data_IF_569600872909
#
_entry.id   IF_569600872909
#
_cell.length_a   1.000
_cell.length_b   1.000
_cell.length_c   1.000
_cell.angle_alpha   90.00
_cell.angle_beta   90.00
_cell.angle_gamma   90.00
#
_symmetry.space_group_name_H-M   'P 1'
#
loop_
_entity.id
_entity.type
_entity.pdbx_description
1 polymer ?
#
# COMPACT_ATOMS: atom_id res chain seq x y z
N UNK A 1 -23.55 -12.67 15.77
CA UNK A 1 -22.42 -12.83 15.02
C UNK A 1 -22.17 -11.35 14.97
N UNK A 2 -21.30 -11.25 16.52
CA UNK A 2 -20.58 -9.88 17.21
C UNK A 2 -19.65 -9.47 16.29
N UNK A 3 -20.48 -8.11 15.38
CA UNK A 3 -18.83 -7.77 13.95
C UNK A 3 -18.14 -7.15 15.09
N UNK A 4 -16.44 -7.59 14.68
CA UNK A 4 -15.47 -7.45 15.89
C UNK A 4 -15.46 -5.91 16.20
N UNK A 5 -15.07 -5.00 17.62
CA UNK A 5 -15.44 -3.72 17.48
C UNK A 5 -13.68 -2.74 16.85
N UNK A 6 -13.32 -3.50 16.24
CA UNK A 6 -12.15 -3.30 15.39
C UNK A 6 -12.06 -3.96 14.44
N UNK A 7 -11.34 -3.55 13.22
CA UNK A 7 -11.09 -3.80 11.66
C UNK A 7 -8.97 -3.18 11.42
N UNK A 8 -8.25 -4.15 11.26
CA UNK A 8 -7.14 -3.77 10.93
C UNK A 8 -6.67 -3.69 9.08
N UNK A 9 -6.35 -2.92 9.13
CA UNK A 9 -5.67 -2.67 7.70
C UNK A 9 -4.44 -3.40 7.41
N UNK A 10 -3.41 -4.11 6.62
CA UNK A 10 -2.19 -4.34 6.90
C UNK A 10 -1.97 -2.59 5.76
N UNK A 11 -1.21 -2.21 5.43
CA UNK A 11 -0.77 -0.80 4.94
C UNK A 11 0.75 -0.62 4.70
N UNK A 12 1.46 -1.18 4.68
CA UNK A 12 2.69 -1.48 4.66
C UNK A 12 3.56 -2.47 4.57
N UNK A 13 4.77 -2.88 4.01
CA UNK A 13 5.25 -4.16 3.95
C UNK A 13 5.97 -4.60 4.80
N UNK A 14 6.25 -4.08 5.93
CA UNK A 14 6.57 -4.45 7.54
C UNK A 14 5.58 -4.79 8.09
N UNK A 15 5.81 -6.31 9.09
CA UNK A 15 5.12 -6.93 10.43
C UNK A 15 5.10 -5.99 11.30
N UNK A 16 5.31 -4.32 11.42
CA UNK A 16 5.09 -3.55 12.15
C UNK A 16 4.03 -3.39 12.70
N UNK A 17 3.44 -2.44 14.13
CA UNK A 17 2.32 -1.34 14.17
C UNK A 17 2.34 -0.16 13.45
N UNK A 18 3.35 0.01 13.08
CA UNK A 18 3.50 1.20 11.80
C UNK A 18 2.68 1.12 10.57
N UNK A 19 3.05 -0.44 9.81
CA UNK A 19 2.53 -0.35 8.80
C UNK A 19 1.12 -1.12 9.12
N UNK A 20 -0.05 -0.80 10.17
CA UNK A 20 -1.04 -1.61 10.27
C UNK A 20 -2.31 -0.30 10.58
N UNK A 21 -3.26 -0.02 10.27
CA UNK A 21 -3.95 0.94 10.01
C UNK A 21 -5.33 0.28 11.20
N UNK A 22 -5.52 0.51 12.34
CA UNK A 22 -6.42 -0.02 12.69
C UNK A 22 -7.74 0.60 13.22
N UNK A 23 -9.04 0.37 12.49
CA UNK A 23 -10.02 1.40 12.85
C UNK A 23 -11.11 0.82 14.29
N UNK A 24 -11.58 1.11 15.18
CA UNK A 24 -12.51 0.74 16.02
C UNK A 24 -13.82 1.36 15.60
N UNK A 25 -14.52 0.81 16.08
CA UNK A 25 -16.26 0.95 15.29
C UNK A 25 -16.95 0.65 16.56
N UNK A 26 -16.96 2.12 17.02
CA UNK A 26 -17.81 2.06 18.40
C UNK A 26 -19.10 1.74 18.16
N UNK A 27 -19.74 1.55 19.27
CA UNK A 27 -20.94 1.36 19.37
C UNK A 27 -21.99 2.08 19.05
N UNK A 28 -23.38 2.40 18.50
CA UNK A 28 -24.12 3.27 17.66
C UNK A 28 -25.54 2.78 18.27
N UNK A 29 -25.76 2.29 19.04
CA UNK A 29 -27.54 1.56 19.43
C UNK A 29 -27.85 2.74 20.23
N UNK A 30 -29.48 2.74 20.83
CA UNK A 30 -30.13 3.49 21.37
C UNK A 30 -29.23 3.09 22.77
N UNK A 31 -28.57 1.83 23.36
CA UNK A 31 -28.35 1.49 24.88
C UNK A 31 -27.07 2.81 25.44
N UNK A 32 -26.22 2.85 23.57
CA UNK A 32 -24.95 3.37 24.10
C UNK A 32 -24.94 5.00 23.81
N UNK A 33 -25.62 5.33 22.62
CA UNK A 33 -26.19 7.19 22.07
C UNK A 33 -27.06 7.85 23.41
N UNK A 34 -26.08 8.81 23.48
CA UNK A 34 -26.84 9.73 24.80
C UNK A 34 -26.15 9.78 25.93
N UNK A 35 -25.39 8.81 26.28
CA UNK A 35 -24.53 8.33 27.34
C UNK A 35 -23.64 9.39 27.99
N UNK A 36 -23.28 10.09 26.68
CA UNK A 36 -21.69 11.19 26.89
C UNK A 36 -22.55 12.60 27.67
N UNK A 37 -22.42 12.68 28.64
CA UNK A 37 -23.06 13.63 29.54
C UNK A 37 -23.52 13.24 31.42
N UNK A 38 -23.57 14.46 32.17
CA UNK A 38 -23.83 14.52 33.20
C UNK A 38 -25.73 13.94 33.48
N UNK A 39 -25.89 12.76 33.61
CA UNK A 39 -27.34 12.16 33.74
C UNK A 39 -27.53 10.87 33.09
N UNK A 40 -26.44 10.54 32.43
CA UNK A 40 -26.07 8.79 31.91
C UNK A 40 -27.25 8.51 31.68
N UNK A 41 -28.47 9.30 31.05
CA UNK A 41 -29.02 8.78 30.23
C UNK A 41 -29.46 8.53 28.60
N UNK A 42 -29.85 7.35 28.40
CA UNK A 42 -29.51 7.25 26.87
C UNK A 42 -30.70 7.08 25.96
N UNK A 43 -30.69 6.92 24.46
CA UNK A 43 -31.69 6.90 23.89
C UNK A 43 -32.84 5.47 24.16
N UNK A 44 -32.32 4.58 25.00
CA UNK A 44 -33.06 3.54 25.67
C UNK A 44 -33.82 4.18 26.87
N UNK A 45 -33.55 4.65 27.35
CA UNK A 45 -34.15 5.57 28.72
C UNK A 45 -35.31 6.15 28.20
N UNK A 46 -35.33 6.73 27.29
CA UNK A 46 -36.37 7.77 27.04
C UNK A 46 -37.47 6.56 26.43
N UNK A 47 -38.33 6.30 27.56
CA UNK A 47 -39.51 5.69 27.70
C UNK A 47 -40.58 6.39 27.10
N UNK A 48 -41.76 5.88 26.68
CA UNK A 48 -42.49 6.27 25.86
C UNK A 48 -43.53 7.85 26.54
N UNK A 49 -43.27 8.00 27.33
CA UNK A 49 -44.02 9.06 28.61
C UNK A 49 -42.77 10.08 28.12
N UNK A 50 -41.44 9.92 27.54
CA UNK A 50 -40.76 10.95 27.98
C UNK A 50 -41.35 12.65 27.41
N UNK A 51 -41.86 12.66 26.57
CA UNK A 51 -43.08 13.66 26.53
C UNK A 51 -43.78 14.32 27.13
N UNK A 52 -44.70 13.71 28.02
CA UNK A 52 -46.00 13.88 28.51
C UNK A 52 -45.82 15.03 29.40
N UNK A 53 -44.64 15.83 30.03
CA UNK A 53 -44.43 16.82 30.57
C UNK A 53 -43.02 17.84 29.74
N UNK A 54 -43.43 19.41 30.35
CA UNK A 54 -42.25 20.08 29.91
C UNK A 54 -40.97 19.25 30.18
N UNK A 55 -40.95 18.93 31.50
CA UNK A 55 -39.39 18.80 31.83
C UNK A 55 -39.22 17.91 31.28
N UNK A 56 -40.31 16.48 30.85
CA UNK A 56 -39.23 15.14 30.59
C UNK A 56 -38.94 15.93 28.53
N UNK A 57 -39.84 16.66 28.32
CA UNK A 57 -39.63 16.93 27.09
C UNK A 57 -38.11 17.95 26.88
N UNK A 58 -37.99 18.56 27.51
CA UNK A 58 -36.64 19.23 27.66
C UNK A 58 -35.59 18.34 27.77
N UNK A 59 -35.78 17.24 28.73
CA UNK A 59 -34.77 16.24 28.94
C UNK A 59 -34.55 15.37 27.62
N UNK A 60 -35.77 14.82 26.97
CA UNK A 60 -35.44 13.74 25.69
C UNK A 60 -34.80 14.77 24.52
N UNK A 61 -35.23 15.95 24.28
CA UNK A 61 -34.13 17.10 24.00
C UNK A 61 -32.77 17.33 23.91
N UNK A 62 -32.32 16.89 24.98
CA UNK A 62 -30.84 16.99 25.78
C UNK A 62 -30.07 15.59 25.59
N UNK A 63 -30.90 14.80 25.32
CA UNK A 63 -30.87 13.29 25.57
C UNK A 63 -30.53 13.10 23.39
N UNK A 64 -31.32 13.44 22.98
CA UNK A 64 -31.49 13.00 21.93
C UNK A 64 -30.04 14.37 20.96
N UNK A 65 -29.78 15.16 21.35
CA UNK A 65 -28.99 16.35 21.03
C UNK A 65 -27.59 15.63 21.63
N UNK A 66 -27.10 14.96 22.10
CA UNK A 66 -25.95 14.20 23.21
C UNK A 66 -25.73 12.95 22.20
N UNK A 67 -27.06 12.00 21.45
CA UNK A 67 -27.17 11.21 21.12
C UNK A 67 -26.46 11.32 19.53
N UNK A 68 -27.26 12.38 18.89
CA UNK A 68 -26.47 12.96 17.54
C UNK A 68 -25.24 13.35 17.90
N UNK A 69 -24.42 14.42 18.74
CA UNK A 69 -23.09 14.43 19.09
C UNK A 69 -22.11 13.12 19.25
N UNK A 70 -22.68 11.71 19.95
CA UNK A 70 -21.95 10.95 20.17
C UNK A 70 -22.05 10.11 18.79
N UNK A 71 -23.01 9.82 17.81
CA UNK A 71 -22.76 9.76 16.50
C UNK A 71 -22.37 10.33 15.56
N UNK A 72 -22.34 11.76 15.85
CA UNK A 72 -21.10 12.45 14.38
C UNK A 72 -19.80 12.06 15.00
N UNK A 73 -19.43 11.78 16.26
CA UNK A 73 -18.07 11.41 16.65
C UNK A 73 -17.79 10.42 16.32
N UNK A 74 -18.58 9.09 16.49
CA UNK A 74 -18.16 8.02 15.94
C UNK A 74 -18.02 7.83 14.14
N UNK A 75 -18.66 8.95 13.42
CA UNK A 75 -18.68 9.05 11.81
C UNK A 75 -17.61 9.48 11.71
N UNK A 76 -16.97 10.75 12.18
CA UNK A 76 -15.70 11.64 11.96
C UNK A 76 -14.40 10.55 12.33
N UNK A 77 -14.54 9.65 13.44
CA UNK A 77 -13.71 8.70 13.17
C UNK A 77 -13.51 7.67 12.43
N UNK A 78 -14.56 7.30 11.79
CA UNK A 78 -14.66 6.40 10.45
C UNK A 78 -13.86 7.31 9.79
N UNK A 79 -14.50 8.36 9.12
CA UNK A 79 -13.87 9.58 8.48
C UNK A 79 -12.63 9.69 8.02
N UNK A 80 -11.76 9.99 9.49
CA UNK A 80 -10.49 10.11 10.10
C UNK A 80 -9.76 8.76 9.25
N UNK A 81 -10.51 7.73 8.97
CA UNK A 81 -10.23 6.55 9.35
C UNK A 81 -9.78 5.99 7.64
N UNK A 82 -10.71 6.47 7.03
CA UNK A 82 -10.95 6.53 5.43
C UNK A 82 -9.91 7.61 4.52
N UNK A 83 -9.56 8.43 5.53
CA UNK A 83 -8.60 9.45 4.91
C UNK A 83 -7.04 8.85 4.99
N UNK A 84 -7.03 8.09 6.38
CA UNK A 84 -5.66 7.54 6.01
C UNK A 84 -5.36 6.49 5.78
N UNK A 85 -6.32 5.59 4.99
CA UNK A 85 -6.64 4.52 4.02
C UNK A 85 -6.21 5.06 2.86
N UNK A 86 -6.47 6.12 2.37
CA UNK A 86 -6.41 7.08 1.01
C UNK A 86 -5.20 7.37 0.72
N UNK A 87 -4.75 8.04 2.02
CA UNK A 87 -3.36 8.16 2.11
C UNK A 87 -2.47 7.49 1.75
N UNK A 88 -2.15 6.29 2.85
CA UNK A 88 -1.28 5.09 2.45
C UNK A 88 -1.75 4.36 1.13
N UNK A 89 -3.30 4.15 0.73
CA UNK A 89 -3.04 3.72 -0.36
C UNK A 89 -2.64 4.25 -1.21
N UNK A 90 -2.51 5.38 -1.49
CA UNK A 90 -2.02 6.34 -2.29
C UNK A 90 0.08 6.36 -2.58
N UNK A 91 0.38 6.04 -1.42
CA UNK A 91 1.25 5.93 -0.67
C UNK A 91 2.63 4.71 -1.32
N UNK A 92 1.41 3.74 -1.15
CA UNK A 92 1.79 2.01 -1.38
C UNK A 92 1.74 2.04 -3.27
N UNK A 93 1.30 3.27 -3.81
CA UNK A 93 1.11 2.90 -5.06
C UNK A 93 2.23 3.32 -5.58
N UNK A 94 2.80 4.32 -5.02
CA UNK A 94 4.25 5.42 -5.58
C UNK A 94 5.21 4.47 -5.29
N UNK A 95 5.30 3.91 -4.07
CA UNK A 95 5.98 2.90 -3.85
C UNK A 95 6.46 1.29 -4.37
N UNK A 96 5.25 1.12 -4.83
CA UNK A 96 5.25 -0.29 -6.10
C UNK A 96 5.64 0.56 -7.17
N UNK A 97 5.47 1.76 -7.82
CA UNK A 97 5.52 2.68 -8.57
C UNK A 97 6.95 2.23 -9.02
N UNK A 98 7.92 2.79 -7.93
CA UNK A 98 9.42 3.17 -7.33
C UNK A 98 10.11 1.89 -7.67
N UNK A 99 9.19 0.69 -6.61
CA UNK A 99 9.91 -0.49 -6.78
C UNK A 99 10.04 -0.77 -7.83
N UNK A 100 9.01 -0.95 -9.16
CA UNK A 100 8.95 -1.52 -10.36
C UNK A 100 10.36 -1.15 -11.51
N UNK A 101 10.56 0.31 -11.04
CA UNK A 101 11.04 0.91 -11.92
C UNK A 101 12.27 0.55 -11.38
N UNK A 102 13.17 0.41 -10.24
CA UNK A 102 14.39 0.18 -10.02
C UNK A 102 14.61 -1.76 -10.23
N UNK A 103 13.74 -2.08 -10.59
CA UNK A 103 13.63 -3.55 -10.89
C UNK A 103 13.79 -3.55 -12.13
N UNK A 104 13.00 -3.02 -12.89
CA UNK A 104 13.38 -2.97 -14.37
C UNK A 104 14.59 -2.12 -14.92
N UNK A 105 14.95 -1.11 -13.95
CA UNK A 105 16.74 -0.74 -14.46
C UNK A 105 17.46 -1.67 -13.46
N UNK A 106 17.26 -2.66 -13.06
CA UNK A 106 18.57 -3.76 -12.67
C UNK A 106 18.57 -5.02 -13.83
N UNK A 107 17.40 -5.13 -14.37
CA UNK A 107 16.70 -5.96 -15.17
C UNK A 107 17.86 -6.11 -16.66
N UNK A 108 17.18 -4.47 -16.92
CA UNK A 108 17.95 -4.24 -18.07
C UNK A 108 19.81 -4.08 -18.19
N UNK A 109 19.99 -3.56 -16.63
CA UNK A 109 21.56 -3.74 -16.54
C UNK A 109 21.88 -4.87 -16.67
N UNK A 110 21.99 -6.54 -16.25
CA UNK A 110 22.00 -6.99 -16.35
C UNK A 110 22.02 -8.18 -17.51
N UNK A 111 20.98 -7.57 -18.76
CA UNK A 111 20.64 -7.60 -19.80
C UNK A 111 21.58 -7.11 -20.30
N UNK A 112 22.12 -6.18 -20.23
CA UNK A 112 23.41 -5.17 -21.05
C UNK A 112 24.71 -5.52 -20.94
N UNK A 113 24.80 -6.02 -19.83
CA UNK A 113 25.83 -6.90 -19.40
C UNK A 113 26.55 -8.37 -20.40
N UNK A 114 24.90 -8.97 -20.06
CA UNK A 114 24.98 -10.36 -20.81
C UNK A 114 25.20 -10.07 -22.25
N UNK A 115 24.52 -9.14 -23.11
CA UNK A 115 24.91 -8.61 -24.40
C UNK A 115 26.18 -8.43 -24.37
N UNK A 116 26.72 -7.80 -23.80
CA UNK A 116 28.20 -7.25 -24.01
C UNK A 116 29.23 -7.92 -24.19
N UNK A 117 28.65 -9.17 -22.93
CA UNK A 117 29.64 -10.58 -22.77
C UNK A 117 28.92 -11.48 -23.99
N UNK A 118 27.67 -11.46 -24.71
CA UNK A 118 27.85 -12.14 -25.92
C UNK A 118 28.54 -11.76 -26.92
N UNK A 119 28.18 -10.28 -27.41
CA UNK A 119 28.62 -9.53 -28.46
C UNK A 119 30.47 -9.62 -28.65
N UNK A 120 30.75 -9.92 -27.36
CA UNK A 120 32.00 -10.20 -26.99
C UNK A 120 32.45 -11.11 -27.57
N UNK A 121 31.90 -12.34 -26.67
CA UNK A 121 32.45 -13.58 -27.35
C UNK A 121 32.13 -14.21 -28.84
N UNK A 122 31.24 -12.90 -29.39
CA UNK A 122 30.77 -13.38 -30.88
C UNK A 122 32.18 -12.88 -31.80
N UNK A 123 32.60 -11.56 -31.24
CA UNK A 123 33.77 -11.00 -31.96
C UNK A 123 34.86 -11.76 -32.27
N UNK A 124 35.08 -12.47 -30.56
CA UNK A 124 36.60 -13.27 -30.34
C UNK A 124 36.47 -14.45 -31.46
N UNK A 125 35.03 -15.08 -31.50
CA UNK A 125 35.29 -16.26 -32.46
C UNK A 125 35.22 -15.93 -34.22
N UNK A 126 34.77 -14.61 -34.25
CA UNK A 126 35.06 -14.18 -35.70
C UNK A 126 36.23 -13.41 -36.08
N UNK A 127 36.98 -12.77 -35.01
CA UNK A 127 38.27 -12.94 -34.89
C UNK A 127 39.33 -13.97 -34.93
N UNK A 128 38.97 -15.21 -33.95
CA UNK A 128 39.60 -16.28 -34.22
C UNK A 128 39.76 -17.11 -35.38
N UNK A 129 38.64 -16.52 -36.28
CA UNK A 129 38.68 -17.61 -37.71
C UNK A 129 39.60 -16.83 -38.62
N UNK A 130 39.02 -15.10 -38.56
CA UNK A 130 39.99 -14.57 -39.41
C UNK A 130 41.09 -14.75 -39.22
N UNK A 131 41.95 -14.61 -37.79
CA UNK A 131 43.41 -15.08 -37.79
C UNK A 131 43.88 -16.48 -38.07
N UNK A 132 42.87 -17.37 -37.79
CA UNK A 132 43.30 -18.31 -38.25
C UNK A 132 43.09 -18.88 -39.49
N UNK A 133 42.77 -17.55 -40.60
CA UNK A 133 42.71 -18.13 -41.94
C UNK A 133 44.08 -17.04 -42.46
N UNK A 134 44.82 -16.27 -41.79
CA UNK A 134 45.28 -14.96 -42.30
C UNK A 134 46.78 -15.83 -41.92
N UNK A 135 46.59 -17.08 -40.99
CA UNK A 135 47.71 -17.66 -40.02
C UNK A 135 47.58 -19.02 -41.55
N UNK A 136 46.92 -19.08 -41.93
CA UNK A 136 46.77 -20.31 -42.69
C UNK A 136 47.31 -19.74 -44.13
N UNK A 137 47.18 -17.89 -44.33
CA UNK A 137 47.80 -17.76 -46.14
C UNK A 137 49.75 -17.55 -45.57
N UNK A 138 49.91 -16.88 -44.30
CA UNK A 138 51.08 -16.24 -44.02
C UNK A 138 51.82 -17.64 -44.94
N UNK A 139 52.11 -18.93 -44.07
CA UNK A 139 53.31 -19.70 -44.66
C UNK A 139 53.33 -19.91 -46.46
N UNK A 140 52.37 -19.92 -46.90
CA UNK A 140 51.61 -19.86 -48.45
C UNK A 140 52.56 -18.95 -49.27
N UNK A 141 52.53 -17.56 -48.35
CA UNK A 141 53.85 -16.11 -48.61
C UNK A 141 54.78 -16.69 -48.79
N UNK A 142 55.53 -17.17 -47.85
CA UNK A 142 56.92 -17.57 -47.40
C UNK A 142 57.25 -18.56 -47.96
N UNK A 143 56.66 -19.62 -48.84
CA UNK A 143 56.83 -20.62 -49.75
C UNK A 143 57.46 -19.43 -51.02
N UNK A 144 56.27 -18.68 -51.35
CA UNK A 144 56.69 -18.40 -52.54
C UNK A 144 57.86 -17.17 -52.52
N UNK A 145 58.27 -17.16 -51.32
CA UNK A 145 59.15 -15.78 -51.00
C UNK A 145 60.68 -16.76 -50.89
N UNK A 146 60.72 -18.06 -50.57
CA UNK A 146 61.57 -19.44 -50.36
C UNK A 146 62.32 -20.14 -52.23
N UNK A 147 61.14 -20.06 -52.85
CA UNK A 147 60.99 -20.36 -54.18
C UNK A 147 61.20 -19.30 -55.26
N UNK A 148 61.43 -18.14 -54.86
CA UNK A 148 62.11 -16.91 -55.87
C UNK A 148 63.86 -16.23 -55.88
#
# INVERSE_FOLDING_TARGET
>A
QQLSDTIEFQVGGGNTANDRLSINLSAVDSAVLGSSGIGQETLEDLGANAINTAAGAQNAVEVVTRAIDDLQRARAAIGTSQNRLDFAAQNLASTQENTESARSTLLDLDVAAEMTAFTSKQILVQSGVAMLAQANQMPQNLLRLLQG
#
